data_IF_918069196164
#
_entry.id   IF_918069196164
#
_cell.length_a   1.000
_cell.length_b   1.000
_cell.length_c   1.000
_cell.angle_alpha   90.00
_cell.angle_beta   90.00
_cell.angle_gamma   90.00
#
_symmetry.space_group_name_H-M   'P 1'
#
loop_
_entity.id
_entity.type
_entity.pdbx_description
1 polymer ?
#
# COMPACT_ATOMS: atom_id res chain seq x y z
N UNK A 1 -4.92 37.15 0.88
CA UNK A 1 -5.79 36.40 0.85
C UNK A 1 -5.16 35.10 1.00
N UNK A 2 -5.15 35.22 2.46
CA UNK A 2 -4.35 33.30 2.95
C UNK A 2 -5.21 32.30 2.15
N UNK A 3 -4.34 31.62 1.56
CA UNK A 3 -4.76 30.59 0.66
C UNK A 3 -5.45 29.28 2.03
N UNK A 4 -6.65 29.42 2.45
CA UNK A 4 -7.05 27.95 3.00
C UNK A 4 -6.02 26.93 2.62
N UNK A 5 -6.03 25.74 3.57
CA UNK A 5 -5.61 24.47 3.36
C UNK A 5 -5.82 23.68 2.31
N UNK A 6 -5.60 22.96 1.63
CA UNK A 6 -5.98 22.19 0.66
C UNK A 6 -6.96 21.53 0.89
N UNK A 7 -6.36 20.26 2.06
CA UNK A 7 -7.48 19.72 2.52
C UNK A 7 -7.65 20.42 4.04
N UNK A 8 -9.48 19.73 4.75
CA UNK A 8 -10.03 20.27 5.62
C UNK A 8 -9.83 19.60 6.87
N UNK A 9 -9.76 19.95 7.87
CA UNK A 9 -9.69 18.86 8.98
C UNK A 9 -10.39 17.57 9.00
N UNK A 10 -11.50 17.73 8.38
CA UNK A 10 -11.75 16.21 8.35
C UNK A 10 -11.24 15.41 7.54
N UNK A 11 -10.82 15.78 6.12
CA UNK A 11 -10.07 15.24 5.31
C UNK A 11 -8.78 14.77 5.79
N UNK A 12 -8.01 15.40 6.56
CA UNK A 12 -6.90 15.36 7.27
C UNK A 12 -7.29 14.34 7.94
N UNK A 13 -8.31 14.18 8.93
CA UNK A 13 -8.48 13.13 9.98
C UNK A 13 -8.30 11.64 9.19
N UNK A 14 -9.33 11.60 7.71
CA UNK A 14 -9.44 10.27 7.16
C UNK A 14 -7.94 10.24 6.49
N UNK A 15 -7.33 10.86 6.00
CA UNK A 15 -6.03 10.48 5.40
C UNK A 15 -4.74 9.82 6.44
N UNK A 16 -5.42 10.45 7.90
CA UNK A 16 -4.38 10.05 8.67
C UNK A 16 -4.53 8.92 9.54
N UNK A 17 -5.66 8.44 9.76
CA UNK A 17 -6.62 7.35 10.33
C UNK A 17 -6.58 6.22 9.52
N UNK A 18 -6.71 6.48 7.87
CA UNK A 18 -6.30 5.16 6.93
C UNK A 18 -4.66 5.35 6.62
N UNK A 19 -4.15 5.73 7.08
CA UNK A 19 -2.25 5.69 7.16
C UNK A 19 -1.73 4.99 8.07
N UNK A 20 -2.80 5.42 9.23
CA UNK A 20 -2.55 4.85 10.54
C UNK A 20 -2.40 3.68 10.37
N UNK A 21 -4.03 3.32 10.26
CA UNK A 21 -4.02 1.62 9.83
C UNK A 21 -3.50 0.78 9.01
N UNK A 22 -3.06 1.14 7.76
CA UNK A 22 -2.08 0.22 7.08
C UNK A 22 -0.75 0.15 7.39
N UNK A 23 -0.13 1.48 8.01
CA UNK A 23 0.99 1.36 8.89
C UNK A 23 0.52 0.37 10.02
N UNK A 24 -0.31 0.19 11.10
CA UNK A 24 -0.58 -0.49 11.79
C UNK A 24 -0.50 -1.95 11.85
N UNK A 25 -1.37 -2.58 10.57
CA UNK A 25 -1.29 -3.68 9.70
C UNK A 25 -0.05 -4.29 9.37
N UNK A 26 0.61 -3.42 8.65
CA UNK A 26 2.04 -3.75 8.50
C UNK A 26 3.11 -4.16 8.98
N UNK A 27 3.17 -3.64 10.39
CA UNK A 27 4.04 -4.03 11.46
C UNK A 27 3.97 -4.55 12.24
N UNK A 28 2.09 -5.06 12.71
CA UNK A 28 1.67 -6.28 13.45
C UNK A 28 1.17 -7.37 13.11
N UNK A 29 0.83 -7.15 11.75
CA UNK A 29 0.41 -8.47 11.62
C UNK A 29 1.32 -9.61 11.10
N UNK A 30 1.43 -10.38 11.06
CA UNK A 30 3.07 -11.38 11.35
C UNK A 30 3.19 -12.32 9.33
N UNK A 31 3.06 -11.36 8.62
CA UNK A 31 2.57 -11.90 7.59
C UNK A 31 3.67 -12.56 7.03
N UNK A 32 5.24 -12.71 7.39
CA UNK A 32 6.15 -13.38 7.35
C UNK A 32 5.88 -14.50 7.67
N UNK A 33 5.51 -14.89 9.19
CA UNK A 33 4.77 -16.17 9.63
C UNK A 33 4.21 -16.87 8.52
N UNK A 34 3.06 -15.92 8.08
CA UNK A 34 2.12 -16.76 7.04
C UNK A 34 2.34 -16.75 6.05
N UNK A 35 3.18 -16.30 5.53
CA UNK A 35 3.98 -16.88 4.24
C UNK A 35 4.77 -17.93 4.18
N UNK A 36 5.50 -17.95 5.46
CA UNK A 36 6.22 -19.18 5.53
C UNK A 36 5.64 -20.64 5.98
N UNK A 37 4.72 -20.04 6.85
CA UNK A 37 3.60 -21.24 7.33
C UNK A 37 2.61 -22.21 5.66
N UNK A 38 2.79 -21.14 4.47
CA UNK A 38 2.29 -21.75 2.97
C UNK A 38 3.47 -21.98 2.28
N UNK A 39 4.91 -21.99 3.10
CA UNK A 39 5.85 -22.98 2.12
C UNK A 39 5.88 -21.65 1.10
N UNK A 40 5.80 -20.46 1.32
CA UNK A 40 6.05 -19.78 0.07
C UNK A 40 7.29 -18.82 0.07
N UNK A 41 8.50 -18.93 -0.89
CA UNK A 41 9.64 -18.68 -0.86
C UNK A 41 9.88 -17.18 -1.29
N UNK A 42 11.29 -16.59 -0.52
CA UNK A 42 11.53 -15.30 -1.39
C UNK A 42 10.83 -14.05 -0.18
N UNK A 43 11.93 -13.08 -0.41
CA UNK A 43 11.73 -12.06 0.31
C UNK A 43 10.37 -11.43 0.15
N UNK A 44 10.12 -10.49 0.88
CA UNK A 44 8.41 -9.75 0.69
C UNK A 44 7.45 -10.76 0.19
N UNK A 45 7.18 -12.44 0.43
CA UNK A 45 6.37 -12.79 -0.33
C UNK A 45 4.34 -12.47 0.46
N UNK A 46 4.62 -12.24 1.61
CA UNK A 46 3.79 -11.37 2.38
C UNK A 46 2.76 -10.29 1.45
N UNK A 47 3.68 -9.64 0.90
CA UNK A 47 2.70 -8.54 0.28
C UNK A 47 2.52 -8.39 -1.42
N UNK A 48 3.15 -9.94 -1.53
CA UNK A 48 2.53 -10.13 -2.92
C UNK A 48 1.40 -10.70 -2.14
N UNK A 49 0.80 -11.50 -1.30
CA UNK A 49 -0.40 -11.99 -1.43
C UNK A 49 -1.24 -11.09 -0.54
N UNK A 50 -0.57 -10.34 0.71
CA UNK A 50 -2.06 -9.38 1.56
C UNK A 50 -1.65 -8.09 1.23
N UNK A 51 -0.59 -7.42 0.08
CA UNK A 51 -0.32 -5.65 0.08
C UNK A 51 -1.44 -5.08 0.01
N UNK A 52 -2.72 -5.68 -1.15
CA UNK A 52 -3.94 -5.48 -1.50
C UNK A 52 -4.80 -4.60 -0.44
N UNK A 53 -4.63 -5.65 1.05
CA UNK A 53 -5.67 -5.79 2.04
C UNK A 53 -4.66 -4.81 2.73
N UNK A 54 -2.84 -4.90 2.74
CA UNK A 54 -2.35 -3.74 3.89
C UNK A 54 -2.26 -2.42 3.52
N UNK A 55 -2.07 -2.19 1.99
CA UNK A 55 -2.04 -0.85 1.82
C UNK A 55 -2.79 -0.52 0.80
N UNK A 56 -3.34 -0.92 -0.55
CA UNK A 56 -4.16 -0.61 -1.69
C UNK A 56 -5.36 -0.41 -1.11
N UNK A 57 -6.07 -1.12 -0.37
CA UNK A 57 -7.35 -0.82 0.74
C UNK A 57 -7.56 0.62 1.28
N UNK A 58 -6.55 0.60 2.11
CA UNK A 58 -6.33 2.13 2.91
C UNK A 58 -6.27 3.04 1.99
N UNK A 59 -5.39 3.08 0.88
CA UNK A 59 -5.02 3.98 -0.03
C UNK A 59 -6.28 4.05 -0.76
N UNK A 60 -6.91 3.67 -0.89
CA UNK A 60 -8.24 3.53 -2.09
C UNK A 60 -9.23 4.46 -1.23
N UNK A 61 -9.03 3.61 0.25
CA UNK A 61 -10.20 4.44 1.35
C UNK A 61 -10.26 5.67 1.57
N UNK A 62 -8.55 6.10 1.87
CA UNK A 62 -8.38 7.03 1.89
C UNK A 62 -8.97 8.48 0.97
N UNK A 63 -8.53 7.77 -0.06
CA UNK A 63 -9.00 8.52 -1.27
C UNK A 63 -10.31 9.00 -1.74
N UNK A 64 -10.84 7.95 -1.53
CA UNK A 64 -12.65 7.69 -1.70
C UNK A 64 -13.46 8.97 -0.64
N UNK A 65 -13.24 8.61 0.50
CA UNK A 65 -13.95 9.11 1.71
C UNK A 65 -13.34 10.77 1.93
N UNK A 66 -12.34 10.98 1.21
CA UNK A 66 -11.51 12.20 0.89
C UNK A 66 -12.66 12.96 -0.01
N UNK A 67 -12.51 12.17 -1.26
CA UNK A 67 -12.92 12.54 -2.84
C UNK A 67 -12.21 14.02 -3.21
N UNK A 68 -10.95 14.10 -2.52
CA UNK A 68 -10.28 15.05 -3.54
C UNK A 68 -8.89 13.94 -3.80
N UNK A 69 -8.04 14.58 -4.83
CA UNK A 69 -6.91 14.26 -6.05
C UNK A 69 -6.18 14.50 -4.85
N UNK A 70 -4.88 13.64 -4.90
CA UNK A 70 -3.84 13.49 -4.07
C UNK A 70 -4.35 12.64 -2.65
N UNK A 71 -5.34 12.43 -1.93
CA UNK A 71 -5.50 11.78 -1.01
C UNK A 71 -4.80 10.64 -0.85
N UNK A 72 -5.27 10.26 -1.80
CA UNK A 72 -4.11 8.05 -2.27
C UNK A 72 -2.78 7.93 -1.94
N UNK A 73 -2.52 9.33 -2.68
CA UNK A 73 -0.95 9.65 -2.34
C UNK A 73 -0.44 9.86 -1.34
N UNK A 74 -0.84 11.03 -0.57
CA UNK A 74 -0.68 11.28 0.77
C UNK A 74 -0.72 10.13 1.84
N UNK A 75 -1.82 9.42 1.51
CA UNK A 75 -2.00 8.43 2.37
C UNK A 75 -1.22 7.42 2.25
N UNK A 76 -0.92 7.27 1.36
CA UNK A 76 0.29 5.99 0.92
C UNK A 76 1.95 5.98 1.64
N UNK A 77 2.46 7.38 1.24
CA UNK A 77 3.51 7.91 1.53
C UNK A 77 3.45 8.31 3.30
N UNK A 78 2.68 8.57 4.04
CA UNK A 78 2.45 8.72 5.36
C UNK A 78 2.06 6.73 5.97
N UNK A 79 1.25 6.11 5.19
CA UNK A 79 1.79 4.63 5.40
C UNK A 79 3.44 4.55 5.60
N UNK A 80 3.93 4.90 4.65
CA UNK A 80 5.61 4.49 4.46
C UNK A 80 6.30 5.64 5.88
N UNK A 81 5.99 6.70 5.61
CA UNK A 81 6.82 7.29 6.91
C UNK A 81 6.26 6.91 8.55
N UNK A 82 4.97 6.36 8.59
CA UNK A 82 4.78 5.88 9.95
C UNK A 82 5.37 4.57 10.31
N UNK A 83 5.45 3.90 9.22
CA UNK A 83 6.36 2.57 9.14
C UNK A 83 7.60 2.50 9.62
N UNK A 84 8.20 3.24 9.08
CA UNK A 84 9.80 3.75 9.10
C UNK A 84 9.92 4.23 10.44
N UNK A 85 8.82 4.84 11.41
CA UNK A 85 8.71 5.79 12.35
C UNK A 85 9.13 4.42 13.26
N UNK A 86 8.19 3.43 13.42
CA UNK A 86 7.81 2.31 14.10
C UNK A 86 8.99 1.23 14.34
N UNK A 87 8.63 0.87 12.62
CA UNK A 87 10.50 -0.50 12.91
C UNK A 87 10.62 0.08 11.03
N UNK A 88 11.91 0.25 10.80
CA UNK A 88 12.49 0.67 9.69
C UNK A 88 12.24 -1.12 8.55
N UNK A 89 11.87 -0.13 7.62
CA UNK A 89 11.53 -1.13 6.67
C UNK A 89 12.03 -2.55 6.57
N UNK A 90 11.40 -3.54 6.40
CA UNK A 90 11.50 -4.60 6.99
C UNK A 90 12.91 -5.09 8.06
N UNK A 91 12.67 -4.22 8.78
CA UNK A 91 13.79 -4.08 10.38
C UNK A 91 15.12 -3.85 10.01
N UNK A 92 15.36 -3.08 8.59
CA UNK A 92 16.73 -2.80 8.02
C UNK A 92 16.88 -1.41 8.64
N UNK A 93 18.10 -1.29 9.09
CA UNK A 93 18.36 -0.07 9.64
C UNK A 93 19.56 0.86 9.12
N UNK A 94 20.37 -0.21 8.81
CA UNK A 94 21.55 -0.02 7.99
C UNK A 94 21.55 -0.62 6.30
N UNK A 95 22.06 -0.15 5.59
CA UNK A 95 21.93 0.98 5.19
C UNK A 95 20.95 2.18 5.19
N UNK A 96 20.55 3.04 5.67
CA UNK A 96 19.53 3.88 6.16
C UNK A 96 18.68 4.41 4.98
N UNK A 97 19.85 4.58 3.35
CA UNK A 97 18.60 4.67 1.83
C UNK A 97 18.18 3.39 1.87
N UNK A 98 17.52 1.66 2.20
CA UNK A 98 17.07 1.20 1.84
C UNK A 98 15.49 1.95 2.56
N UNK A 99 15.38 2.67 3.31
CA UNK A 99 14.17 3.76 3.53
C UNK A 99 12.94 4.36 2.87
N UNK A 100 14.14 4.85 1.84
CA UNK A 100 13.84 5.96 0.50
C UNK A 100 12.76 4.65 -0.87
N UNK A 101 13.27 3.23 -0.78
CA UNK A 101 12.51 2.24 -1.45
C UNK A 101 11.61 2.09 -0.62
N UNK A 102 11.35 2.13 0.17
CA UNK A 102 9.85 1.88 1.24
C UNK A 102 9.25 3.29 1.00
N UNK A 103 9.58 4.24 0.93
CA UNK A 103 9.02 5.38 0.60
C UNK A 103 8.66 5.53 -1.16
N UNK A 104 9.58 5.82 -1.58
CA UNK A 104 9.20 5.04 -3.24
C UNK A 104 8.03 4.12 -3.51
N UNK A 105 8.55 3.07 -2.94
CA UNK A 105 7.21 2.00 -3.83
C UNK A 105 5.82 2.78 -3.00
N UNK A 106 5.29 2.66 -1.96
CA UNK A 106 3.97 3.25 -1.54
C UNK A 106 3.65 4.70 -2.55
N UNK A 107 5.02 5.69 -2.70
CA UNK A 107 4.42 6.77 -3.68
C UNK A 107 3.68 6.47 -5.03
N UNK A 108 4.73 5.16 -5.16
CA UNK A 108 4.07 4.93 -6.71
C UNK A 108 2.76 4.20 -6.49
N UNK A 109 3.14 3.38 -5.73
CA UNK A 109 1.29 2.86 -5.26
C UNK A 109 0.05 3.70 -5.09
N UNK A 110 0.52 4.89 -4.74
CA UNK A 110 -0.22 5.99 -4.56
C UNK A 110 -0.59 6.57 -5.69
N UNK A 111 0.47 7.01 -6.22
CA UNK A 111 0.42 7.01 -7.86
C UNK A 111 -0.86 6.55 -8.65
N UNK A 112 -0.30 5.29 -8.97
CA UNK A 112 -1.56 4.11 -9.50
C UNK A 112 -3.16 4.52 -9.37
N UNK A 113 -3.25 4.63 -7.59
CA UNK A 113 -4.27 4.71 -7.22
C UNK A 113 -4.52 5.65 -7.79
N UNK A 114 -3.93 6.82 -7.76
CA UNK A 114 -5.02 8.33 -8.56
C UNK A 114 -4.88 8.44 -10.04
N UNK A 115 -3.98 7.89 -10.74
CA UNK A 115 -3.87 7.85 -12.05
C UNK A 115 -5.41 7.25 -12.50
N UNK A 116 -5.47 5.79 -11.84
CA UNK A 116 -6.82 5.11 -12.36
C UNK A 116 -7.93 5.31 -11.80
N UNK A 117 -8.08 5.85 -11.05
CA UNK A 117 -9.26 6.51 -9.94
C UNK A 117 -11.01 6.32 -11.07
N UNK A 118 -11.83 6.06 -10.42
CA UNK A 118 -13.21 5.63 -11.37
C UNK A 118 -12.79 3.85 -11.13
N UNK A 119 -14.16 4.03 -12.38
CA UNK A 119 -14.06 2.85 -13.02
C UNK A 119 -12.79 1.90 -12.82
N UNK A 120 -11.23 2.21 -13.10
CA UNK A 120 -10.39 1.73 -13.24
C UNK A 120 -9.85 1.38 -12.20
N UNK A 121 -10.12 1.37 -10.61
CA UNK A 121 -9.38 2.22 -9.88
C UNK A 121 -8.61 0.45 -8.94
N UNK A 122 -9.68 -0.47 -9.65
CA UNK A 122 -9.23 -2.08 -9.27
C UNK A 122 -7.87 -2.21 -9.81
N UNK A 123 -8.03 -1.96 -11.26
CA UNK A 123 -6.71 -1.73 -12.12
C UNK A 123 -5.33 -1.24 -11.42
N UNK A 124 -5.98 0.03 -10.89
CA UNK A 124 -4.85 0.70 -10.34
C UNK A 124 -4.00 0.46 -9.17
N UNK A 125 -4.77 -0.37 -8.14
CA UNK A 125 -4.50 -1.01 -7.18
C UNK A 125 -3.60 -2.38 -7.37
N UNK A 126 -4.53 -2.59 -8.55
CA UNK A 126 -3.57 -3.88 -8.88
C UNK A 126 -2.25 -3.46 -9.54
N UNK A 127 -1.79 -2.59 -10.35
CA UNK A 127 -0.36 -2.17 -10.56
C UNK A 127 0.43 -1.74 -9.67
N UNK A 128 -0.83 -0.87 -8.76
CA UNK A 128 0.22 -0.29 -7.11
C UNK A 128 0.86 -0.95 -6.48
N UNK A 129 0.31 -2.20 -6.38
CA UNK A 129 1.00 -3.25 -6.10
C UNK A 129 1.91 -3.89 -6.46
N UNK A 130 1.67 -4.35 -7.43
CA UNK A 130 2.58 -5.22 -8.77
C UNK A 130 4.01 -3.92 -8.39
N UNK A 131 3.67 -2.61 -8.89
CA UNK A 131 5.16 -2.02 -8.66
C UNK A 131 5.49 -2.07 -7.70
N UNK A 132 5.13 -1.67 -6.45
CA UNK A 132 5.55 -1.73 -4.99
C UNK A 132 6.04 -3.14 -4.82
N UNK A 133 5.89 -4.06 -4.90
CA UNK A 133 6.48 -5.65 -4.80
C UNK A 133 7.24 -5.41 -5.95
N UNK A 134 7.51 -5.16 -7.01
CA UNK A 134 8.61 -4.87 -7.44
C UNK A 134 9.70 -4.02 -7.59
N UNK A 135 9.55 -3.12 -6.73
CA UNK A 135 10.49 -2.09 -6.34
C UNK A 135 10.96 -2.76 -5.05
N UNK A 136 10.25 -3.38 -4.46
CA UNK A 136 10.78 -3.87 -2.83
C UNK A 136 11.82 -4.79 -3.20
N UNK A 137 11.42 -6.10 -4.29
CA UNK A 137 12.59 -6.70 -4.69
C UNK A 137 13.92 -5.95 -5.35
N UNK A 138 13.79 -5.45 -6.29
CA UNK A 138 14.60 -4.33 -6.49
C UNK A 138 15.65 -3.64 -5.50
N UNK A 139 15.33 -3.28 -4.47
CA UNK A 139 15.81 -2.91 -3.37
C UNK A 139 16.73 -3.90 -2.42
N UNK A 140 15.83 -5.20 -2.37
CA UNK A 140 15.99 -6.38 -1.63
C UNK A 140 17.25 -6.65 -2.31
N UNK A 141 17.19 -7.19 -3.38
CA UNK A 141 17.94 -8.31 -4.50
C UNK A 141 19.15 -7.30 -5.14
N UNK A 142 19.62 -5.88 -5.06
CA UNK A 142 20.55 -5.25 -5.57
C UNK A 142 21.71 -4.88 -4.54
N UNK A 143 20.95 -5.28 -3.34
CA UNK A 143 21.91 -4.60 -2.04
C UNK A 143 22.07 -5.61 -1.37
N UNK A 144 21.04 -6.76 -0.71
CA UNK A 144 21.21 -7.98 -0.21
C UNK A 144 21.66 -9.22 -0.78
N UNK A 145 21.61 -9.12 -2.26
CA UNK A 145 21.69 -10.34 -3.27
C UNK A 145 20.59 -11.32 -2.66
N UNK A 146 19.37 -11.42 -1.93
CA UNK A 146 18.67 -11.94 -2.02
C UNK A 146 17.39 -11.51 -3.10
N UNK A 147 17.48 -12.74 -3.95
CA UNK A 147 15.78 -12.41 -4.80
C UNK A 147 15.25 -13.30 -4.96
N UNK A 148 13.97 -13.38 -5.26
CA UNK A 148 12.42 -14.35 -4.76
C UNK A 148 13.43 -15.38 -5.83
N UNK A 149 12.76 -16.89 -5.60
CA UNK A 149 13.44 -17.89 -6.75
C UNK A 149 12.71 -17.67 -7.95
N UNK A 150 13.14 -17.47 -9.00
CA UNK A 150 13.08 -17.69 -10.49
C UNK A 150 11.31 -18.17 -10.90
N UNK A 151 11.34 -19.28 -10.49
CA UNK A 151 10.31 -20.06 -11.02
C UNK A 151 8.97 -19.67 -9.97
N UNK A 152 8.91 -18.93 -9.00
CA UNK A 152 7.67 -18.01 -8.15
C UNK A 152 7.52 -16.96 -8.59
N UNK A 153 8.93 -15.90 -9.43
CA UNK A 153 8.65 -14.91 -9.47
C UNK A 153 7.22 -14.54 -10.73
N UNK A 154 6.84 -14.95 -11.63
CA UNK A 154 5.81 -14.33 -12.21
C UNK A 154 4.26 -14.88 -11.65
N UNK A 155 4.13 -15.81 -10.33
CA UNK A 155 3.56 -16.25 -10.12
C UNK A 155 2.88 -15.02 -8.88
N UNK A 156 3.85 -14.95 -8.02
CA UNK A 156 4.07 -13.77 -6.95
C UNK A 156 3.44 -12.35 -7.08
N UNK A 157 3.93 -12.20 -9.01
CA UNK A 157 3.52 -10.75 -9.56
C UNK A 157 2.35 -10.84 -9.76
N UNK A 158 1.82 -11.81 -10.75
CA UNK A 158 0.49 -11.87 -11.15
C UNK A 158 -0.70 -11.97 -9.62
N UNK A 159 -0.10 -12.69 -8.48
CA UNK A 159 -1.11 -12.82 -7.18
C UNK A 159 -0.50 -11.47 -6.17
N UNK A 160 0.42 -10.78 -6.38
CA UNK A 160 0.43 -9.34 -6.20
C UNK A 160 -0.80 -8.13 -7.17
N UNK A 161 -0.59 -8.43 -8.07
CA UNK A 161 -1.75 -7.68 -8.93
C UNK A 161 -3.14 -8.10 -8.50
N UNK A 162 -3.33 -9.12 -8.36
CA UNK A 162 -4.61 -9.86 -8.47
C UNK A 162 -5.09 -9.04 -6.54
N UNK A 163 -3.96 -9.00 -5.61
CA UNK A 163 -4.18 -8.86 -4.19
C UNK A 163 -4.92 -7.22 -4.59
N UNK A 164 -3.43 -6.76 -5.21
CA UNK A 164 -4.10 -5.29 -5.37
C UNK A 164 -5.53 -4.69 -5.68
N UNK A 165 -5.57 -5.49 -6.93
CA UNK A 165 -7.40 -5.59 -7.28
C UNK A 165 -8.32 -5.71 -6.06
N UNK A 166 -8.08 -6.89 -5.48
CA UNK A 166 -9.15 -6.71 -4.22
C UNK A 166 -9.49 -5.87 -3.65
N UNK A 167 -7.82 -5.39 -2.83
CA UNK A 167 -7.99 -4.23 -2.13
C UNK A 167 -8.68 -3.14 -2.50
N UNK A 168 -8.32 -3.06 -3.63
CA UNK A 168 -9.21 -1.69 -4.34
C UNK A 168 -11.16 -1.83 -4.30
N UNK A 169 -11.05 -3.12 -5.04
CA UNK A 169 -12.38 -3.77 -5.33
C UNK A 169 -13.13 -3.76 -3.40
N UNK A 170 -12.58 -4.37 -2.45
CA UNK A 170 -13.10 -3.84 -1.18
C UNK A 170 -13.20 -2.86 -0.38
N UNK A 171 -12.20 -2.07 -0.81
CA UNK A 171 -12.60 -0.32 -0.63
C UNK A 171 -13.42 0.36 -1.06
N UNK A 172 -13.81 0.22 -2.98
CA UNK A 172 -15.07 0.22 -2.91
C UNK A 172 -16.37 0.02 -2.49
N UNK A 173 -16.49 -1.17 -2.21
CA UNK A 173 -17.50 -2.11 -1.34
C UNK A 173 -18.09 -1.00 0.04
N UNK A 174 -16.57 -0.84 0.87
CA UNK A 174 -16.62 -0.05 1.94
C UNK A 174 -17.11 1.30 1.97
N UNK A 175 -16.54 1.90 0.85
CA UNK A 175 -17.27 3.27 0.79
C UNK A 175 -18.71 3.53 0.41
N UNK A 176 -18.90 2.98 -0.33
CA UNK A 176 -20.86 2.58 -1.29
C UNK A 176 -21.24 2.43 0.02
N UNK A 177 -20.86 1.51 0.58
CA UNK A 177 -21.95 0.70 2.44
C UNK A 177 -21.73 2.11 2.97
N UNK A 178 -20.68 3.05 3.57
CA UNK A 178 -20.90 4.66 4.18
C UNK A 178 -21.73 5.01 3.70
N UNK A 179 -21.72 5.61 2.21
CA UNK A 179 -22.25 7.01 1.81
C UNK A 179 -23.44 6.24 1.88
N UNK A 180 -24.29 5.12 2.26
CA UNK A 180 -25.83 4.23 2.05
C UNK A 180 -26.52 4.65 3.61
N UNK A 181 -25.33 4.35 4.46
CA UNK A 181 -25.45 4.37 5.57
C UNK A 181 -25.47 6.25 6.08
N UNK A 182 -25.52 7.36 5.51
CA UNK A 182 -25.11 8.31 5.80
C UNK A 182 -26.00 8.98 5.31
N UNK A 183 -27.11 8.76 4.22
CA UNK A 183 -28.58 8.98 3.71
C UNK A 183 -29.76 8.44 4.12
N UNK A 184 -29.38 7.54 5.50
CA UNK A 184 -30.78 6.82 6.21
C UNK A 184 -30.83 8.37 7.31
#
# INVERSE_FOLDING_TARGET
MVRGSYFGPVEWLVIIFMGLLGALLNVYLPIKAMAQALNIPGPAAGMALLGGFIFVLWVCLGRRLTGKKWAGVITSVLIACICLFLRPWYGITSPSWFSIYGIVSLFILGLCVELFRGRREAIGGGLGNFLCLGTTWLAIGLHTHTWPRAEFVPALLVASFISGMVGAIIAGGIAGLLERISLE
#
